data_IF_916445497651
#
_entry.id   IF_916445497651
#
_cell.length_a   1.000
_cell.length_b   1.000
_cell.length_c   1.000
_cell.angle_alpha   90.00
_cell.angle_beta   90.00
_cell.angle_gamma   90.00
#
_symmetry.space_group_name_H-M   'P 1'
#
loop_
_entity.id
_entity.type
_entity.pdbx_description
1 polymer ?
#
# COMPACT_ATOMS: atom_id res chain seq x y z
N UNK A 1 16.66 22.12 -14.40
CA UNK A 1 16.59 20.52 -14.13
C UNK A 1 16.15 20.34 -12.86
N UNK A 2 15.07 19.38 -12.75
CA UNK A 2 14.68 18.94 -11.54
C UNK A 2 15.57 18.04 -10.65
N UNK A 3 15.92 18.26 -9.87
CA UNK A 3 17.09 17.17 -9.10
C UNK A 3 17.00 16.04 -8.74
N UNK A 4 17.71 15.31 -9.05
CA UNK A 4 17.04 13.65 -8.79
C UNK A 4 16.82 13.34 -7.51
N UNK A 5 15.89 12.19 -7.61
CA UNK A 5 14.51 12.20 -6.07
C UNK A 5 15.72 12.23 -5.32
N UNK A 6 16.94 11.25 -5.10
CA UNK A 6 17.63 12.01 -3.59
C UNK A 6 17.98 12.94 -2.63
N UNK A 7 18.04 13.70 -4.26
CA UNK A 7 18.02 15.29 -3.33
C UNK A 7 17.18 15.82 -2.66
N UNK A 8 15.93 15.62 -3.08
CA UNK A 8 14.54 15.80 -2.45
C UNK A 8 14.54 15.16 -1.27
N UNK A 9 14.43 14.01 -0.49
CA UNK A 9 13.87 13.25 0.70
C UNK A 9 15.39 13.81 1.51
N UNK A 10 16.55 14.09 1.41
CA UNK A 10 17.96 14.52 1.77
C UNK A 10 16.94 16.05 2.28
N UNK A 11 16.78 16.60 1.70
CA UNK A 11 16.67 18.09 1.90
C UNK A 11 14.98 18.22 2.66
N UNK A 12 14.34 17.32 2.28
CA UNK A 12 13.04 17.16 3.34
C UNK A 12 13.22 16.95 4.57
N UNK A 13 14.02 15.69 5.03
CA UNK A 13 15.09 15.72 6.30
C UNK A 13 15.16 16.98 7.19
N UNK A 14 16.63 18.05 5.84
CA UNK A 14 17.35 18.81 6.53
C UNK A 14 16.25 19.76 6.80
N UNK A 15 14.89 20.03 6.31
CA UNK A 15 14.07 20.66 7.05
C UNK A 15 13.12 20.55 7.68
N UNK A 16 13.51 19.53 8.09
CA UNK A 16 12.83 19.06 9.48
C UNK A 16 11.12 18.36 9.44
N UNK A 17 10.67 17.99 7.80
CA UNK A 17 9.75 17.29 7.55
C UNK A 17 9.40 15.97 8.46
N UNK A 18 8.46 15.70 9.29
CA UNK A 18 8.26 14.70 9.59
C UNK A 18 7.58 13.24 8.63
N UNK A 19 7.04 13.93 7.79
CA UNK A 19 6.77 12.58 6.59
C UNK A 19 7.47 13.35 4.97
N UNK A 20 7.74 12.03 4.54
CA UNK A 20 8.21 11.58 2.82
C UNK A 20 7.05 10.94 2.14
N UNK A 21 6.15 11.69 1.53
CA UNK A 21 5.49 11.03 0.38
C UNK A 21 5.98 11.08 -0.74
N UNK A 22 6.06 10.08 -1.14
CA UNK A 22 6.91 10.12 -2.79
C UNK A 22 5.78 8.97 -3.46
N UNK A 23 5.18 9.45 -4.47
CA UNK A 23 4.04 9.13 -5.66
C UNK A 23 4.95 9.12 -6.66
N UNK A 24 4.61 7.39 -6.88
CA UNK A 24 5.51 6.65 -8.30
C UNK A 24 4.18 6.21 -8.87
N UNK A 25 4.48 5.85 -10.57
CA UNK A 25 3.34 4.75 -11.33
C UNK A 25 3.07 3.33 -10.20
N UNK A 26 4.22 2.89 -9.96
CA UNK A 26 3.83 1.12 -9.78
C UNK A 26 4.69 1.22 -8.45
N UNK A 27 4.30 -0.53 -7.56
CA UNK A 27 4.91 -0.65 -6.34
C UNK A 27 6.10 -0.93 -5.97
N UNK A 28 6.81 -0.28 -4.92
CA UNK A 28 8.00 0.19 -4.98
C UNK A 28 8.92 -1.26 -4.13
N UNK A 29 8.21 -1.64 -3.22
CA UNK A 29 8.07 -2.58 -2.03
C UNK A 29 8.26 -3.98 -3.64
N UNK A 30 9.20 -4.67 -2.84
CA UNK A 30 9.35 -6.30 -3.61
C UNK A 30 8.09 -6.96 -3.42
N UNK A 31 7.15 -7.55 -4.20
CA UNK A 31 6.30 -8.78 -3.98
C UNK A 31 6.55 -10.11 -5.08
N UNK A 32 7.00 -11.42 -4.14
CA UNK A 32 7.17 -12.32 -4.60
C UNK A 32 5.51 -13.06 -5.38
N UNK A 33 5.54 -13.14 -6.61
CA UNK A 33 4.38 -13.62 -7.40
C UNK A 33 4.18 -14.92 -7.98
N UNK A 34 5.33 -15.22 -7.64
CA UNK A 34 5.38 -17.23 -8.21
C UNK A 34 4.12 -17.88 -7.55
N UNK A 35 3.41 -17.45 -6.66
CA UNK A 35 2.24 -18.03 -6.06
C UNK A 35 1.10 -17.70 -6.49
N UNK A 36 0.84 -16.92 -7.62
CA UNK A 36 -0.25 -16.44 -8.23
C UNK A 36 0.06 -16.34 -9.38
N UNK A 37 0.32 -15.55 -10.25
CA UNK A 37 0.38 -15.64 -11.93
C UNK A 37 2.33 -14.91 -12.37
N UNK A 38 3.01 -15.20 -11.84
CA UNK A 38 4.19 -15.59 -11.99
C UNK A 38 5.04 -16.68 -11.52
N UNK A 39 6.41 -17.27 -11.67
CA UNK A 39 6.88 -18.21 -11.84
C UNK A 39 8.06 -18.27 -10.65
N UNK A 40 8.52 -19.36 -10.80
CA UNK A 40 10.11 -19.45 -9.44
C UNK A 40 11.39 -18.73 -10.76
N UNK A 41 11.19 -19.16 -12.10
CA UNK A 41 12.72 -18.38 -12.67
C UNK A 41 11.93 -16.32 -13.20
N UNK A 42 10.78 -16.36 -12.74
CA UNK A 42 10.33 -14.78 -12.80
C UNK A 42 9.26 -14.71 -11.63
N UNK A 43 10.13 -14.46 -10.80
CA UNK A 43 9.23 -14.30 -9.25
C UNK A 43 8.04 -12.90 -9.17
N UNK A 44 8.66 -11.85 -9.98
CA UNK A 44 8.31 -10.53 -10.17
C UNK A 44 7.35 -10.28 -11.49
N UNK A 45 6.43 -9.10 -10.86
CA UNK A 45 5.71 -8.17 -11.73
C UNK A 45 6.80 -7.21 -12.68
N UNK A 46 7.37 -7.55 -14.00
CA UNK A 46 8.17 -7.12 -14.73
C UNK A 46 7.59 -5.37 -14.93
N UNK A 47 6.50 -5.13 -14.54
CA UNK A 47 6.06 -3.48 -14.92
C UNK A 47 6.27 -2.81 -13.49
N UNK A 48 7.27 -3.67 -12.20
CA UNK A 48 6.76 -2.97 -10.73
C UNK A 48 8.80 -2.76 -10.60
N UNK A 49 8.54 -2.20 -9.65
CA UNK A 49 10.34 -1.92 -9.13
C UNK A 49 10.65 -3.29 -9.04
N UNK A 50 10.12 -4.24 -8.63
CA UNK A 50 10.93 -6.04 -7.87
C UNK A 50 11.98 -6.05 -9.00
N UNK A 51 11.33 -5.85 -10.51
CA UNK A 51 12.01 -6.72 -11.45
C UNK A 51 13.17 -5.88 -11.73
N UNK A 52 13.57 -4.03 -11.83
CA UNK A 52 14.07 -3.51 -11.92
C UNK A 52 15.09 -3.24 -10.48
N UNK A 53 15.75 -4.39 -10.35
CA UNK A 53 16.38 -4.68 -8.90
C UNK A 53 17.59 -3.72 -8.80
N UNK A 54 18.32 -3.15 -9.72
CA UNK A 54 19.56 -2.18 -9.54
C UNK A 54 18.98 -0.37 -9.20
N UNK A 55 17.81 -0.47 -9.43
CA UNK A 55 17.28 1.02 -9.68
C UNK A 55 16.42 1.07 -7.58
N UNK A 56 15.83 -0.02 -7.87
CA UNK A 56 15.46 0.05 -6.11
C UNK A 56 16.59 -0.19 -5.20
N UNK A 57 17.75 -0.96 -5.75
CA UNK A 57 18.38 -0.61 -4.81
C UNK A 57 18.65 0.36 -4.16
N UNK A 58 19.56 0.90 -5.07
CA UNK A 58 20.06 2.19 -5.55
C UNK A 58 19.50 3.27 -4.33
N UNK A 59 17.80 3.34 -5.00
CA UNK A 59 16.66 4.06 -3.78
C UNK A 59 17.04 3.52 -2.33
N UNK A 60 17.32 2.33 -2.19
CA UNK A 60 16.97 1.74 -1.07
C UNK A 60 18.39 2.13 0.39
N UNK A 61 19.27 2.39 -0.88
CA UNK A 61 20.98 3.04 -0.48
C UNK A 61 20.97 4.24 0.00
N UNK A 62 20.26 5.42 -0.64
CA UNK A 62 20.02 6.63 -0.57
C UNK A 62 19.34 6.58 0.97
N UNK A 63 17.82 6.06 0.50
CA UNK A 63 17.23 6.16 1.78
C UNK A 63 17.70 5.59 3.52
N UNK A 64 18.23 4.55 3.63
CA UNK A 64 18.96 3.58 4.29
C UNK A 64 20.36 4.51 4.93
N UNK A 65 21.13 5.20 3.89
CA UNK A 65 22.16 5.52 4.09
C UNK A 65 22.21 7.03 4.05
N UNK A 66 21.36 7.35 4.31
CA UNK A 66 20.88 9.02 5.24
C UNK A 66 19.78 8.36 5.93
N UNK A 67 19.79 7.32 6.48
CA UNK A 67 18.58 7.22 7.65
C UNK A 67 17.43 7.66 7.57
N UNK A 68 16.91 8.08 6.03
CA UNK A 68 15.47 8.66 6.00
C UNK A 68 14.56 7.67 6.19
N UNK A 69 13.31 8.02 6.98
CA UNK A 69 12.58 7.00 7.46
C UNK A 69 11.10 8.04 7.30
N UNK A 70 10.33 7.33 8.05
CA UNK A 70 8.71 8.00 7.64
C UNK A 70 8.51 8.42 6.32
N UNK A 71 8.93 7.35 5.84
CA UNK A 71 8.75 7.06 3.75
C UNK A 71 7.40 6.73 3.42
N UNK A 72 6.24 6.90 2.97
CA UNK A 72 5.29 6.35 2.36
C UNK A 72 5.25 6.76 0.89
N UNK A 73 6.21 5.25 0.51
CA UNK A 73 5.60 5.69 -1.00
C UNK A 73 4.33 5.10 -1.56
N UNK A 74 3.78 6.22 -2.36
CA UNK A 74 2.33 5.84 -3.13
C UNK A 74 2.34 5.34 -4.19
N UNK A 75 1.64 4.43 -5.00
CA UNK A 75 1.25 3.78 -6.18
C UNK A 75 0.16 3.25 -6.50
N UNK A 76 -0.23 3.20 -7.53
CA UNK A 76 -1.23 2.90 -8.44
C UNK A 76 -1.01 1.84 -9.51
N UNK A 77 -1.69 1.38 -10.83
CA UNK A 77 -1.32 0.76 -11.94
C UNK A 77 -1.07 -1.03 -11.47
N UNK A 78 -0.82 -1.01 -10.46
CA UNK A 78 -1.16 -2.84 -10.67
C UNK A 78 -2.67 -3.55 -10.17
N UNK A 79 -3.79 -2.24 -10.44
CA UNK A 79 -4.87 -3.05 -10.25
C UNK A 79 -5.47 -3.73 -8.67
N UNK A 80 -4.68 -3.07 -8.29
CA UNK A 80 -5.34 -4.13 -6.51
C UNK A 80 -4.75 -2.80 -5.82
N UNK A 81 -5.16 -3.17 -4.54
CA UNK A 81 -5.00 -2.69 -3.14
C UNK A 81 -3.84 -3.60 -2.39
N UNK A 82 -2.96 -2.51 -1.82
CA UNK A 82 -1.88 -3.01 -1.18
C UNK A 82 -1.55 -2.24 0.30
N UNK A 83 -1.36 -3.02 1.41
CA UNK A 83 -0.79 -2.09 2.16
C UNK A 83 0.51 -3.00 2.36
N UNK A 84 1.95 -2.09 2.11
CA UNK A 84 2.84 -3.18 2.20
C UNK A 84 3.94 -2.12 3.39
N UNK A 85 4.82 -2.68 4.51
CA UNK A 85 6.00 -2.14 5.01
C UNK A 85 6.91 -2.10 4.00
N UNK A 86 7.69 -0.87 4.44
CA UNK A 86 8.55 -0.34 3.03
C UNK A 86 10.20 -0.83 3.88
N UNK A 87 10.63 -2.03 3.51
CA UNK A 87 11.92 -2.46 3.90
C UNK A 87 12.79 -2.98 2.75
N UNK A 88 13.91 -2.88 3.14
CA UNK A 88 14.52 -3.65 1.92
C UNK A 88 15.25 -5.07 2.00
N UNK A 89 15.33 -5.36 3.57
CA UNK A 89 16.12 -6.79 3.84
C UNK A 89 14.46 -7.48 4.34
N UNK A 90 14.16 -8.51 3.50
CA UNK A 90 12.85 -9.06 3.63
C UNK A 90 12.75 -10.00 5.24
N UNK A 91 14.11 -11.24 5.11
CA UNK A 91 14.41 -12.25 5.49
C UNK A 91 14.02 -12.07 7.08
N UNK A 92 14.47 -10.56 7.42
CA UNK A 92 13.95 -10.62 9.26
C UNK A 92 12.68 -10.10 9.35
N UNK A 93 12.33 -8.96 8.42
CA UNK A 93 11.29 -8.08 8.22
C UNK A 93 11.64 -6.93 9.38
N UNK A 94 12.38 -6.78 9.56
CA UNK A 94 13.68 -5.73 10.51
C UNK A 94 13.88 -4.46 9.43
N UNK A 95 13.76 -3.34 10.17
CA UNK A 95 14.28 -1.98 9.71
C UNK A 95 13.44 -1.52 8.54
N UNK A 96 12.27 -1.42 8.89
CA UNK A 96 11.01 -1.25 8.15
C UNK A 96 11.48 0.65 8.34
N UNK A 97 11.03 1.71 7.33
CA UNK A 97 11.44 3.11 7.23
C UNK A 97 9.97 3.59 6.25
N UNK A 98 8.86 2.96 6.19
CA UNK A 98 7.54 3.28 6.56
C UNK A 98 6.73 2.71 5.47
N UNK A 99 5.53 2.98 4.80
CA UNK A 99 4.97 1.90 4.06
C UNK A 99 4.77 2.25 2.83
N UNK A 100 4.78 1.14 2.03
CA UNK A 100 4.38 1.18 0.50
C UNK A 100 2.77 0.88 0.73
N UNK A 101 2.02 2.03 -0.65
CA UNK A 101 0.51 2.26 -0.37
C UNK A 101 0.25 2.36 -1.69
N UNK A 102 -0.31 0.76 -2.34
CA UNK A 102 -1.06 0.68 -3.64
C UNK A 102 -2.45 1.37 -3.80
N UNK A 103 -3.13 1.59 -4.74
CA UNK A 103 -4.49 1.98 -4.96
C UNK A 103 -4.80 0.83 -6.26
N UNK A 104 -5.62 0.20 -6.41
CA UNK A 104 -6.29 -0.06 -7.67
C UNK A 104 -6.59 0.75 -8.51
N UNK A 105 -7.60 0.51 -9.62
CA UNK A 105 -7.60 1.73 -10.57
C UNK A 105 -9.09 2.12 -10.16
N UNK A 106 -9.84 3.30 -10.56
CA UNK A 106 -10.99 4.08 -10.53
C UNK A 106 -12.15 3.42 -10.78
N UNK A 107 -11.72 2.91 -12.30
CA UNK A 107 -12.76 2.63 -13.09
C UNK A 107 -12.46 1.20 -14.16
N UNK A 108 -11.06 1.37 -14.31
CA UNK A 108 -10.41 0.38 -15.50
C UNK A 108 -10.90 -1.25 -14.72
N UNK A 109 -10.89 -2.15 -15.45
CA UNK A 109 -11.37 -3.61 -15.30
C UNK A 109 -10.97 -4.52 -14.57
N UNK A 110 -9.77 -3.90 -14.03
CA UNK A 110 -8.70 -4.89 -13.02
C UNK A 110 -8.93 -6.03 -13.44
N UNK A 111 -8.21 -6.60 -12.20
CA UNK A 111 -8.48 -8.06 -11.65
C UNK A 111 -9.75 -8.87 -12.24
N UNK A 112 -9.99 -9.80 -13.12
CA UNK A 112 -10.54 -10.76 -13.11
C UNK A 112 -11.54 -11.19 -12.06
N UNK A 113 -12.39 -11.60 -12.02
CA UNK A 113 -13.26 -12.75 -10.79
C UNK A 113 -14.00 -11.88 -10.26
N UNK A 114 -14.92 -12.77 -9.23
CA UNK A 114 -15.12 -11.85 -7.99
C UNK A 114 -14.85 -11.83 -6.48
N UNK A 115 -14.74 -11.22 -5.65
CA UNK A 115 -14.25 -11.39 -4.39
C UNK A 115 -14.10 -12.48 -3.89
N UNK A 116 -14.75 -13.35 -3.79
CA UNK A 116 -13.73 -14.56 -3.41
C UNK A 116 -12.51 -15.42 -4.18
N UNK A 117 -12.55 -15.14 -5.70
CA UNK A 117 -11.40 -15.48 -6.49
C UNK A 117 -10.45 -14.59 -6.01
N UNK A 118 -10.31 -13.30 -6.41
CA UNK A 118 -9.30 -12.50 -5.91
C UNK A 118 -9.16 -12.40 -4.14
N UNK A 119 -9.88 -13.08 -3.16
CA UNK A 119 -9.36 -13.40 -2.06
C UNK A 119 -8.20 -14.94 -1.82
N UNK A 120 -9.04 -15.63 -2.77
CA UNK A 120 -7.66 -17.00 -2.63
C UNK A 120 -6.69 -16.02 -3.24
N UNK A 121 -6.52 -15.34 -4.52
CA UNK A 121 -5.22 -14.67 -4.45
C UNK A 121 -4.41 -14.31 -3.96
N UNK A 122 -5.19 -13.33 -3.28
CA UNK A 122 -4.43 -12.78 -1.60
C UNK A 122 -3.99 -14.14 -0.68
N UNK A 123 -5.01 -15.13 -0.37
CA UNK A 123 -4.29 -16.15 0.74
C UNK A 123 -3.25 -16.61 0.13
N UNK A 124 -2.51 -16.96 -1.61
CA UNK A 124 -1.51 -17.19 -1.55
C UNK A 124 -0.22 -15.87 -1.70
N UNK A 125 -0.85 -15.06 -1.93
CA UNK A 125 0.33 -13.41 -2.24
C UNK A 125 0.42 -13.68 -0.51
N UNK A 126 0.21 -13.30 0.23
CA UNK A 126 0.34 -12.92 1.73
C UNK A 126 1.22 -13.61 2.86
N UNK A 127 0.61 -15.16 2.87
CA UNK A 127 1.96 -15.66 3.55
C UNK A 127 3.26 -15.53 2.98
N UNK A 128 3.52 -15.35 1.81
CA UNK A 128 4.87 -16.10 1.17
C UNK A 128 5.93 -14.51 0.83
N UNK A 129 4.86 -13.26 1.06
CA UNK A 129 5.61 -11.84 1.38
C UNK A 129 5.54 -10.87 2.49
N UNK A 130 6.97 -11.31 3.11
CA UNK A 130 6.85 -10.94 5.12
C UNK A 130 6.51 -9.62 4.80
N UNK A 131 5.97 -8.73 3.95
CA UNK A 131 6.56 -6.80 3.51
C UNK A 131 4.82 -6.62 3.59
N UNK A 132 4.24 -7.88 3.03
CA UNK A 132 2.81 -7.98 2.57
C UNK A 132 1.90 -8.11 3.23
N UNK A 133 0.97 -6.98 3.98
CA UNK A 133 0.52 -6.27 4.97
C UNK A 133 -0.91 -6.55 4.88
N UNK A 134 -1.49 -6.45 3.44
CA UNK A 134 -3.06 -6.62 2.81
C UNK A 134 -2.76 -6.48 1.50
N UNK A 135 -3.85 -7.37 0.74
CA UNK A 135 -4.00 -7.59 -0.45
C UNK A 135 -5.82 -7.44 -0.46
N UNK A 136 -6.22 -6.94 -1.70
CA UNK A 136 -7.47 -6.44 -2.06
C UNK A 136 -7.66 -6.28 -3.35
N UNK A 137 -8.08 -7.09 -4.22
CA UNK A 137 -8.34 -6.92 -5.40
C UNK A 137 -9.17 -6.95 -6.48
N UNK A 138 -10.33 -6.77 -5.30
CA UNK A 138 -11.63 -6.69 -6.61
C UNK A 138 -12.17 -5.15 -6.82
N UNK A 139 -12.21 -4.57 -5.53
CA UNK A 139 -12.82 -3.32 -5.91
C UNK A 139 -12.58 -1.96 -6.54
N UNK A 140 -12.72 -1.36 -6.93
CA UNK A 140 -12.53 0.07 -8.01
C UNK A 140 -12.31 0.94 -6.18
N UNK A 141 -11.01 1.88 -6.13
CA UNK A 141 -10.88 2.09 -4.95
C UNK A 141 -10.23 3.35 -5.53
N UNK A 142 -10.34 4.05 -3.99
CA UNK A 142 -9.19 5.33 -3.78
C UNK A 142 -8.38 5.12 -2.43
N UNK A 143 -7.31 6.06 -2.48
CA UNK A 143 -7.26 6.22 -0.74
C UNK A 143 -7.15 7.74 -0.62
N UNK A 144 -7.48 7.91 0.57
CA UNK A 144 -7.03 8.99 1.49
C UNK A 144 -5.66 8.73 2.41
N UNK A 145 -4.96 9.67 2.31
CA UNK A 145 -3.54 9.78 3.19
C UNK A 145 -3.92 11.03 4.17
N UNK A 146 -4.05 11.00 5.75
CA UNK A 146 -4.07 12.04 6.32
C UNK A 146 -2.50 12.04 6.90
N UNK A 147 -1.64 13.05 6.80
CA UNK A 147 -0.60 13.32 7.54
C UNK A 147 -0.94 14.04 8.80
N UNK A 148 -0.35 14.16 9.93
CA UNK A 148 -0.55 14.83 10.62
C UNK A 148 1.67 14.46 11.31
N UNK A 149 2.15 15.44 12.64
CA UNK A 149 3.18 15.58 13.17
C UNK A 149 3.44 14.03 14.27
N UNK A 150 2.51 13.16 14.15
CA UNK A 150 2.65 12.34 14.79
C UNK A 150 2.50 11.09 14.31
N UNK A 151 1.44 10.73 13.53
CA UNK A 151 1.11 9.51 12.52
C UNK A 151 0.72 9.86 10.73
N UNK A 152 0.59 8.76 10.35
CA UNK A 152 0.14 8.64 9.01
C UNK A 152 -0.94 7.63 8.81
N UNK A 153 -2.22 8.49 8.24
CA UNK A 153 -3.55 7.50 8.36
C UNK A 153 -3.99 7.00 6.72
N UNK A 154 -3.59 6.21 6.63
CA UNK A 154 -4.65 5.79 4.96
C UNK A 154 -5.11 4.67 5.11
N UNK A 155 -6.76 5.78 4.19
CA UNK A 155 -7.77 5.05 4.34
C UNK A 155 -8.21 4.48 3.14
N UNK A 156 -8.51 3.24 2.84
CA UNK A 156 -9.17 3.12 1.22
C UNK A 156 -10.49 2.58 1.04
N UNK A 157 -10.98 3.04 0.42
CA UNK A 157 -12.57 3.18 -0.05
C UNK A 157 -13.03 2.18 -1.36
N UNK A 158 -13.89 1.45 -1.27
CA UNK A 158 -14.02 0.97 -2.21
C UNK A 158 -15.60 1.52 -2.95
N UNK A 159 -15.69 1.48 -4.46
CA UNK A 159 -16.68 1.80 -5.10
C UNK A 159 -17.79 0.51 -5.28
N UNK A 160 -19.16 0.57 -4.78
CA UNK A 160 -19.85 -0.68 -5.00
C UNK A 160 -20.00 -0.93 -6.50
N UNK A 161 -19.88 0.17 -7.16
CA UNK A 161 -19.94 0.02 -8.73
C UNK A 161 -19.46 0.87 -9.70
N UNK A 162 -18.79 0.90 -10.94
CA UNK A 162 -18.39 1.78 -11.55
C UNK A 162 -19.74 1.97 -13.06
N UNK A 163 -20.33 1.23 -12.78
CA UNK A 163 -21.03 1.33 -14.00
C UNK A 163 -22.10 2.49 -13.68
N UNK A 164 -22.11 3.10 -12.83
CA UNK A 164 -23.64 3.76 -12.70
C UNK A 164 -22.52 5.06 -11.60
N UNK A 165 -23.65 6.49 -11.80
CA UNK A 165 -22.85 7.36 -10.74
C UNK A 165 -23.57 7.06 -9.58
N UNK A 166 -22.90 7.33 -8.50
CA UNK A 166 -23.37 6.89 -6.83
C UNK A 166 -22.69 7.17 -6.03
N UNK A 167 -22.92 8.12 -4.76
CA UNK A 167 -22.16 8.69 -3.92
C UNK A 167 -21.75 7.58 -2.35
N UNK A 168 -21.55 6.22 -2.80
CA UNK A 168 -21.46 5.21 -1.95
C UNK A 168 -20.08 4.81 -2.00
N UNK A 169 -19.05 4.73 -0.66
CA UNK A 169 -17.71 4.51 -0.47
C UNK A 169 -18.12 3.48 0.76
N UNK A 170 -17.62 2.12 0.15
CA UNK A 170 -17.56 1.20 1.21
C UNK A 170 -15.81 1.11 1.79
N UNK A 171 -16.12 1.36 2.78
CA UNK A 171 -14.76 1.30 3.99
C UNK A 171 -13.95 -0.24 3.59
N UNK A 172 -12.91 -0.54 3.02
CA UNK A 172 -11.98 -1.65 2.62
C UNK A 172 -11.10 -1.53 4.01
N UNK A 173 -10.47 -1.02 4.46
CA UNK A 173 -9.20 -0.94 5.46
C UNK A 173 -8.75 0.44 5.45
N UNK A 174 -8.12 0.10 7.08
CA UNK A 174 -7.46 1.56 7.60
C UNK A 174 -5.64 0.86 8.00
N UNK A 175 -4.81 2.11 7.89
CA UNK A 175 -3.17 1.75 8.05
C UNK A 175 -3.18 2.92 9.00
N UNK A 176 -2.66 2.82 10.31
CA UNK A 176 -1.17 4.10 10.62
C UNK A 176 -0.48 3.13 10.60
N UNK A 177 0.48 4.70 10.45
CA UNK A 177 2.19 4.23 10.47
C UNK A 177 2.43 5.48 11.40
N UNK A 178 2.75 4.97 13.00
CA UNK A 178 3.54 5.99 13.59
C UNK A 178 4.27 6.44 13.22
N UNK A 179 5.18 7.96 13.73
CA UNK A 179 6.22 8.65 13.44
C UNK A 179 7.60 7.42 14.32
N UNK A 180 8.63 7.41 13.78
CA UNK A 180 9.50 6.45 14.12
C UNK A 180 9.26 4.67 14.54
N UNK A 181 8.23 4.69 14.45
CA UNK A 181 7.41 2.94 14.44
C UNK A 181 7.51 2.50 13.26
N UNK A 182 7.55 3.32 12.34
CA UNK A 182 7.53 3.05 11.12
C UNK A 182 6.62 1.55 10.10
N UNK A 183 5.98 0.75 11.16
CA UNK A 183 5.13 -0.05 10.76
C UNK A 183 3.80 0.42 10.80
N UNK A 184 3.42 -0.47 9.57
CA UNK A 184 1.75 -0.40 9.09
C UNK A 184 1.15 -1.18 10.52
N UNK A 185 0.74 -0.34 11.26
CA UNK A 185 -0.85 -0.91 12.49
C UNK A 185 -2.16 -0.30 11.42
N UNK A 186 -2.93 -1.34 12.39
CA UNK A 186 -4.34 -1.05 11.75
C UNK A 186 -5.20 -2.26 11.92
N UNK A 187 -6.19 -1.81 11.64
CA UNK A 187 -7.63 -2.61 11.61
C UNK A 187 -8.29 -2.42 10.31
N UNK A 188 -8.87 -3.70 10.53
CA UNK A 188 -9.92 -3.92 9.38
C UNK A 188 -11.26 -4.08 9.97
N UNK A 189 -11.79 -3.50 8.84
CA UNK A 189 -13.62 -2.85 9.29
C UNK A 189 -14.27 -4.31 9.45
N UNK A 190 -14.94 -3.82 10.83
CA UNK A 190 -15.44 -4.81 10.77
C UNK A 190 -15.13 -6.39 11.86
N UNK A 191 -13.75 -6.55 12.12
CA UNK A 191 -13.23 -7.94 12.46
C UNK A 191 -13.07 -9.44 11.55
N UNK A 192 -13.62 -9.05 10.58
CA UNK A 192 -13.38 -9.47 9.19
C UNK A 192 -12.77 -8.75 8.51
N UNK A 193 -11.98 -9.02 7.36
CA UNK A 193 -12.01 -7.79 6.13
C UNK A 193 -13.45 -7.61 5.09
N UNK A 194 -13.41 -6.42 5.21
CA UNK A 194 -14.85 -6.45 4.63
C UNK A 194 -15.03 -7.01 2.88
N UNK A 195 -13.46 -6.46 2.40
CA UNK A 195 -12.68 -7.80 1.70
C UNK A 195 -11.63 -7.67 1.67
N UNK A 196 -10.61 -8.78 0.85
CA UNK A 196 -8.98 -8.94 0.68
C UNK A 196 -8.58 -9.41 1.98
N UNK A 197 -7.05 -9.79 2.22
CA UNK A 197 -7.11 -10.68 3.07
C UNK A 197 -5.57 -10.05 4.03
N UNK A 198 -5.33 -9.94 5.56
CA UNK A 198 -4.50 -9.39 5.44
C UNK A 198 -3.50 -10.42 6.87
N UNK A 199 -2.28 -9.88 6.85
CA UNK A 199 -0.95 -10.59 8.12
C UNK A 199 -1.57 -10.13 8.78
N UNK A 200 -1.56 -11.36 10.12
CA UNK A 200 -1.92 -11.81 11.72
C UNK A 200 -1.77 -10.51 12.37
N UNK A 201 -0.81 -9.58 12.26
CA UNK A 201 -0.28 -9.05 13.31
C UNK A 201 -1.06 -7.33 13.12
N UNK A 202 -1.70 -7.75 12.09
CA UNK A 202 -2.70 -5.87 12.32
C UNK A 202 -3.68 -6.68 13.23
N UNK A 203 -3.85 -5.88 13.83
CA UNK A 203 -4.91 -6.15 15.29
C UNK A 203 -6.41 -5.79 14.77
N UNK A 204 -7.08 -6.58 15.70
CA UNK A 204 -8.65 -6.69 15.27
C UNK A 204 -9.51 -5.74 15.98
N UNK A 205 -9.18 -4.76 15.38
CA UNK A 205 -10.03 -3.16 16.06
C UNK A 205 -11.27 -2.98 15.42
N UNK A 206 -12.43 -2.52 16.08
CA UNK A 206 -13.82 -2.69 15.37
C UNK A 206 -13.48 -0.83 15.06
N UNK A 207 -13.92 -0.66 13.80
CA UNK A 207 -14.02 0.90 13.01
C UNK A 207 -14.91 1.55 14.01
N UNK A 208 -15.16 2.68 14.72
CA UNK A 208 -16.09 2.76 14.73
C UNK A 208 -16.20 3.41 12.77
N UNK A 209 -17.91 3.04 12.76
CA UNK A 209 -18.72 3.46 11.60
C UNK A 209 -19.11 4.86 11.26
N UNK A 210 -17.76 5.43 10.97
CA UNK A 210 -18.06 6.78 9.98
C UNK A 210 -18.99 6.44 8.92
N UNK A 211 -20.05 6.98 9.39
CA UNK A 211 -21.76 6.95 8.04
C UNK A 211 -21.37 6.99 6.46
N UNK A 212 -21.53 6.57 6.24
CA UNK A 212 -22.15 6.49 4.57
C UNK A 212 -22.09 8.43 4.48
N UNK A 213 -21.26 9.11 4.09
CA UNK A 213 -21.03 9.94 3.68
C UNK A 213 -21.99 10.08 2.36
N UNK A 214 -23.07 10.69 2.38
CA UNK A 214 -23.57 10.62 0.86
C UNK A 214 -23.01 12.62 0.93
N UNK A 215 -22.18 12.30 -0.20
CA UNK A 215 -21.86 13.40 -0.44
C UNK A 215 -23.09 13.86 -1.23
N UNK A 216 -24.09 15.03 -0.29
CA UNK A 216 -24.68 15.55 -1.12
C UNK A 216 -24.05 16.90 -2.13
N UNK A 217 -23.90 16.89 -3.50
CA UNK A 217 -24.00 17.87 -4.58
C UNK A 217 -24.59 19.15 -4.09
N UNK A 218 -24.06 19.88 -4.32
CA UNK A 218 -24.84 21.22 -4.77
C UNK A 218 -26.00 21.14 -5.97
#
# INVERSE_FOLDING_TARGET
MSPPLGTMQEESKEKGATWRAISNQTIFSRVNISSWFGSEEEPYNVEQWASHTSNRNRTYQHLYGNQIDNTIMLAGGSYANWGLDLLWNQTTGEGVIGADLAVTAVSSSGFSGNIATTDVQAQKLVPVNSELMWNESYFRSYLTLYLNAKEALAEYYGAPTVRTRNSYDIPLANFTVKMRANHLEGSIAGGSVTSGISRARINRARLLMSTVHSRSTP
#
